data_IF_842510149504
#
_entry.id   IF_842510149504
#
_cell.length_a   1.000
_cell.length_b   1.000
_cell.length_c   1.000
_cell.angle_alpha   90.00
_cell.angle_beta   90.00
_cell.angle_gamma   90.00
#
_symmetry.space_group_name_H-M   'P 1'
#
loop_
_entity.id
_entity.type
_entity.pdbx_description
1 polymer ?
#
# COMPACT_ATOMS: atom_id res chain seq x y z
N UNK A 1 -27.95 24.62 -1.31
CA UNK A 1 -26.69 24.28 -2.07
C UNK A 1 -26.76 24.17 -3.55
N UNK A 2 -25.81 25.42 -3.47
CA UNK A 2 -25.52 25.60 -4.88
C UNK A 2 -25.23 24.58 -6.20
N UNK A 3 -25.74 24.81 -6.99
CA UNK A 3 -25.33 23.82 -8.54
C UNK A 3 -24.26 23.66 -9.14
N UNK A 4 -23.00 24.65 -8.47
CA UNK A 4 -22.08 24.78 -8.85
C UNK A 4 -21.31 23.15 -7.33
N UNK A 5 -21.67 22.96 -6.56
CA UNK A 5 -21.32 21.99 -5.62
C UNK A 5 -21.73 21.10 -5.93
N UNK A 6 -22.90 21.00 -6.91
CA UNK A 6 -23.78 19.57 -7.09
C UNK A 6 -22.78 19.07 -7.79
N UNK A 7 -22.37 19.68 -8.88
CA UNK A 7 -21.44 19.98 -10.38
C UNK A 7 -20.34 18.94 -9.57
N UNK A 8 -19.61 19.73 -8.95
CA UNK A 8 -17.89 19.28 -8.36
C UNK A 8 -17.96 17.78 -7.55
N UNK A 9 -19.15 18.08 -6.52
CA UNK A 9 -19.80 16.46 -5.82
C UNK A 9 -19.80 15.27 -7.28
N UNK A 10 -20.51 15.45 -8.02
CA UNK A 10 -20.71 14.60 -9.48
C UNK A 10 -19.28 13.65 -9.87
N UNK A 11 -18.81 15.35 -10.15
CA UNK A 11 -17.60 14.93 -11.00
C UNK A 11 -16.33 14.09 -10.07
N UNK A 12 -16.62 14.53 -8.55
CA UNK A 12 -15.47 13.43 -7.50
C UNK A 12 -16.63 11.94 -7.43
N UNK A 13 -17.18 11.66 -7.63
CA UNK A 13 -17.81 10.69 -7.23
C UNK A 13 -17.50 9.68 -9.00
N UNK A 14 -17.88 10.45 -9.73
CA UNK A 14 -17.28 9.79 -11.07
C UNK A 14 -15.68 9.81 -10.93
N UNK A 15 -14.77 10.64 -10.81
CA UNK A 15 -13.61 10.28 -10.51
C UNK A 15 -13.02 9.36 -9.46
N UNK A 16 -13.63 8.94 -8.40
CA UNK A 16 -13.72 8.18 -7.84
C UNK A 16 -13.79 6.83 -8.34
N UNK A 17 -15.08 6.68 -8.84
CA UNK A 17 -15.22 5.33 -9.38
C UNK A 17 -13.87 4.78 -10.21
N UNK A 18 -13.74 5.67 -11.21
CA UNK A 18 -12.63 5.12 -12.10
C UNK A 18 -10.93 4.96 -11.78
N UNK A 19 -10.67 5.72 -10.19
CA UNK A 19 -9.49 5.44 -9.38
C UNK A 19 -9.70 4.18 -8.53
N UNK A 20 -10.94 4.03 -8.10
CA UNK A 20 -11.09 2.45 -7.61
C UNK A 20 -10.88 1.08 -8.60
N UNK A 21 -11.89 1.67 -9.62
CA UNK A 21 -11.99 0.68 -10.89
C UNK A 21 -10.32 0.30 -11.30
N UNK A 22 -9.60 1.70 -11.36
CA UNK A 22 -8.15 1.13 -12.17
C UNK A 22 -7.18 0.33 -10.69
N UNK A 23 -7.52 0.40 -9.51
CA UNK A 23 -7.02 0.25 -8.23
C UNK A 23 -7.33 -1.63 -8.35
N UNK A 24 -8.58 -1.66 -8.54
CA UNK A 24 -9.01 -3.23 -8.74
C UNK A 24 -8.59 -3.77 -9.74
N UNK A 25 -8.18 -3.61 -10.82
CA UNK A 25 -7.77 -4.15 -12.23
C UNK A 25 -6.38 -3.64 -11.43
N UNK A 26 -5.37 -2.90 -11.87
CA UNK A 26 -4.66 -3.70 -11.39
C UNK A 26 -4.03 -4.39 -9.86
N UNK A 27 -4.72 -4.55 -8.96
CA UNK A 27 -4.64 -5.63 -8.08
C UNK A 27 -5.12 -6.69 -8.22
N UNK A 28 -6.29 -7.18 -8.91
CA UNK A 28 -6.23 -8.76 -9.46
C UNK A 28 -5.33 -9.13 -10.55
N UNK A 29 -4.99 -7.83 -11.42
CA UNK A 29 -3.88 -8.95 -12.44
C UNK A 29 -2.69 -8.89 -11.98
N UNK A 30 -1.64 -7.81 -11.18
CA UNK A 30 -0.37 -8.08 -10.92
C UNK A 30 -0.35 -9.28 -9.92
N UNK A 31 -1.83 -9.12 -9.16
CA UNK A 31 -1.71 -10.19 -8.11
C UNK A 31 -1.64 -11.55 -8.30
N UNK A 32 -1.83 -12.49 -9.69
CA UNK A 32 -2.53 -13.07 -9.86
C UNK A 32 -0.69 -13.60 -10.63
N UNK A 33 -0.73 -12.51 -11.59
CA UNK A 33 0.57 -12.30 -12.00
C UNK A 33 1.91 -12.84 -10.55
N UNK A 34 1.73 -12.28 -9.59
CA UNK A 34 3.24 -12.43 -8.94
C UNK A 34 3.01 -13.72 -8.40
N UNK A 35 1.77 -14.33 -8.22
CA UNK A 35 0.94 -15.88 -7.77
C UNK A 35 2.13 -16.44 -8.61
N UNK A 36 1.33 -16.36 -10.15
CA UNK A 36 1.77 -17.24 -11.36
C UNK A 36 3.16 -17.55 -11.75
N UNK A 37 3.90 -16.61 -11.67
CA UNK A 37 5.80 -16.27 -11.49
C UNK A 37 6.29 -17.27 -10.17
N UNK A 38 5.70 -16.65 -9.01
CA UNK A 38 6.59 -17.36 -8.00
C UNK A 38 6.08 -18.62 -7.16
N UNK A 39 5.04 -18.83 -7.61
CA UNK A 39 4.42 -20.61 -7.39
C UNK A 39 5.40 -21.79 -7.77
N UNK A 40 6.48 -21.94 -8.25
CA UNK A 40 7.10 -22.29 -8.53
C UNK A 40 8.09 -22.22 -7.83
N UNK A 41 8.80 -20.96 -7.68
CA UNK A 41 9.87 -20.90 -6.59
C UNK A 41 9.70 -21.04 -5.01
N UNK A 42 10.90 -20.37 -4.02
CA UNK A 42 10.12 -20.61 -2.58
C UNK A 42 9.58 -20.03 -2.11
N UNK A 43 8.47 -20.93 -1.83
CA UNK A 43 7.07 -20.38 -0.80
C UNK A 43 7.66 -18.71 -0.04
N UNK A 44 8.50 -19.03 0.50
CA UNK A 44 8.99 -17.42 1.05
C UNK A 44 9.14 -16.00 -0.10
N UNK A 45 9.79 -16.63 -1.13
CA UNK A 45 10.22 -15.52 -1.71
C UNK A 45 8.72 -14.85 -2.22
N UNK A 46 7.64 -15.92 -2.80
CA UNK A 46 6.38 -15.47 -3.02
C UNK A 46 6.10 -14.98 -2.20
N UNK A 47 5.89 -15.15 -0.88
CA UNK A 47 4.94 -14.65 0.20
C UNK A 47 5.66 -12.83 0.58
N UNK A 48 7.05 -12.72 0.22
CA UNK A 48 7.75 -11.97 0.22
C UNK A 48 7.45 -10.89 -0.74
N UNK A 49 7.13 -11.27 -2.16
CA UNK A 49 6.76 -10.24 -2.90
C UNK A 49 5.33 -9.88 -2.87
N UNK A 50 4.30 -10.99 -2.19
CA UNK A 50 3.22 -10.49 -2.07
C UNK A 50 2.98 -9.65 -1.04
N UNK A 51 3.52 -10.21 0.15
CA UNK A 51 3.62 -8.79 1.11
C UNK A 51 3.81 -7.10 0.74
N UNK A 52 4.91 -7.44 0.02
CA UNK A 52 5.22 -6.06 -0.04
C UNK A 52 4.73 -5.37 -1.99
N UNK A 53 4.04 -5.92 -2.18
CA UNK A 53 3.30 -5.68 -3.51
C UNK A 53 2.37 -4.86 -2.51
N UNK A 54 1.20 -5.87 -1.63
CA UNK A 54 -0.23 -5.65 -1.16
C UNK A 54 0.27 -3.99 -0.82
N UNK A 55 1.32 -3.56 0.38
CA UNK A 55 1.61 -2.77 1.29
C UNK A 55 2.07 -1.36 -0.22
N UNK A 56 3.07 -1.79 -0.59
CA UNK A 56 3.26 -1.16 -1.63
C UNK A 56 1.86 -0.69 -2.74
N UNK A 57 1.18 -0.72 -3.50
CA UNK A 57 0.06 -0.48 -4.23
C UNK A 57 -0.90 0.25 -3.50
N UNK A 58 -1.14 -0.19 -2.32
CA UNK A 58 -1.78 1.09 -0.89
C UNK A 58 -1.28 1.94 -0.78
N UNK A 59 0.28 2.44 -0.42
CA UNK A 59 1.06 3.32 -0.26
C UNK A 59 1.06 4.58 -1.79
N UNK A 60 1.10 3.90 -2.89
CA UNK A 60 1.06 4.06 -4.53
C UNK A 60 -0.32 5.20 -4.53
N UNK A 61 -1.14 4.09 -4.33
CA UNK A 61 -2.60 4.87 -4.36
C UNK A 61 -3.60 5.99 -3.36
N UNK A 62 -3.00 5.95 -2.17
CA UNK A 62 -3.19 6.79 -1.38
C UNK A 62 -2.33 8.00 -1.67
N UNK A 63 -1.00 8.10 -2.10
CA UNK A 63 -0.47 9.17 -2.57
C UNK A 63 -0.69 9.43 -4.10
N UNK A 64 -1.37 8.97 -5.11
CA UNK A 64 -2.18 9.69 -6.26
C UNK A 64 -3.05 10.13 -5.81
N UNK A 65 -4.39 9.57 -4.89
CA UNK A 65 -5.50 10.28 -4.60
C UNK A 65 -5.07 11.35 -3.83
N UNK A 66 -4.31 11.49 -2.90
CA UNK A 66 -3.77 12.73 -2.12
C UNK A 66 -3.60 13.99 -3.50
N UNK A 67 -2.50 13.30 -4.17
CA UNK A 67 -1.83 14.49 -5.45
C UNK A 67 -3.12 14.84 -6.41
N UNK A 68 -3.92 13.87 -6.81
CA UNK A 68 -5.13 14.44 -7.65
C UNK A 68 -6.07 15.60 -7.33
N UNK A 69 -6.30 15.08 -5.74
CA UNK A 69 -7.17 16.05 -4.91
C UNK A 69 -5.86 17.06 -4.64
N UNK A 70 -5.18 17.59 -4.58
CA UNK A 70 -4.23 19.13 -4.34
C UNK A 70 -4.17 19.76 -5.83
N UNK A 71 -4.22 18.98 -7.25
CA UNK A 71 -3.57 19.49 -7.74
C UNK A 71 -5.39 20.01 -8.94
N UNK A 72 -5.67 19.11 -8.67
CA UNK A 72 -6.82 19.00 -9.78
C UNK A 72 -9.07 18.97 -9.08
N UNK A 73 -8.71 18.62 -8.03
CA UNK A 73 -10.05 17.72 -7.63
C UNK A 73 -10.42 19.24 -6.55
N UNK A 74 -9.32 18.93 -5.92
CA UNK A 74 -10.02 20.04 -4.01
C UNK A 74 -11.33 19.50 -3.93
N UNK A 75 -11.49 18.22 -3.23
CA UNK A 75 -12.93 17.63 -2.73
C UNK A 75 -12.51 16.94 -1.52
N UNK A 76 -12.58 17.09 -0.87
CA UNK A 76 -12.72 16.25 0.72
C UNK A 76 -13.17 14.90 0.36
N UNK A 77 -14.53 15.15 -0.48
CA UNK A 77 -15.33 14.19 -0.67
C UNK A 77 -14.48 12.95 -1.34
N UNK A 78 -13.87 13.41 -2.23
CA UNK A 78 -12.84 12.32 -3.31
C UNK A 78 -11.87 11.70 -2.34
N UNK A 79 -11.24 12.31 -1.19
CA UNK A 79 -10.05 11.35 -0.41
C UNK A 79 -10.93 10.86 0.43
N UNK A 80 -12.32 11.26 1.10
CA UNK A 80 -12.70 10.74 2.00
C UNK A 80 -13.17 9.06 1.33
N UNK A 81 -13.77 9.34 -0.23
CA UNK A 81 -14.82 8.11 -0.70
C UNK A 81 -13.38 6.97 -1.25
N UNK A 82 -12.21 7.03 -1.65
CA UNK A 82 -11.22 6.44 -2.24
C UNK A 82 -10.27 5.77 -0.95
N UNK A 83 -9.40 6.88 0.29
CA UNK A 83 -9.48 6.55 1.18
C UNK A 83 -9.96 5.70 2.51
N UNK A 84 -11.22 5.05 2.34
CA UNK A 84 -12.11 4.60 3.11
C UNK A 84 -12.53 3.08 2.41
N UNK A 85 -12.76 3.59 1.13
CA UNK A 85 -13.46 2.19 0.17
C UNK A 85 -11.70 1.65 0.28
N UNK A 86 -10.58 2.05 0.31
CA UNK A 86 -9.21 1.53 0.37
C UNK A 86 -8.93 0.71 1.61
N UNK A 87 -9.35 1.35 2.88
CA UNK A 87 -9.20 1.15 4.14
C UNK A 87 -10.08 -0.17 4.28
N UNK A 88 -11.18 -0.02 3.62
CA UNK A 88 -12.45 -1.14 3.75
C UNK A 88 -11.90 -2.76 3.12
N UNK A 89 -11.45 -2.45 1.67
CA UNK A 89 -10.77 -3.11 0.99
C UNK A 89 -9.66 -3.65 1.93
N UNK A 90 -8.99 -3.39 2.59
CA UNK A 90 -7.66 -3.87 3.39
C UNK A 90 -8.04 -4.63 4.65
N UNK A 91 -9.41 -4.42 5.21
CA UNK A 91 -10.38 -5.08 6.09
C UNK A 91 -10.17 -6.35 5.53
N UNK A 92 -11.02 -6.52 4.48
CA UNK A 92 -12.02 -7.43 3.75
C UNK A 92 -10.33 -8.34 3.60
N UNK A 93 -9.54 -8.40 3.12
CA UNK A 93 -8.21 -9.01 2.47
C UNK A 93 -6.99 -9.44 4.17
N UNK A 94 -7.74 -8.73 4.84
CA UNK A 94 -6.79 -8.65 5.92
C UNK A 94 -6.94 -10.10 6.99
N UNK A 95 -7.77 -11.03 6.34
CA UNK A 95 -7.41 -12.64 6.49
C UNK A 95 -6.52 -13.59 5.54
N UNK A 96 -6.28 -12.57 4.67
CA UNK A 96 -5.37 -12.87 3.75
C UNK A 96 -3.65 -12.84 4.31
N UNK A 97 -4.20 -11.35 4.56
CA UNK A 97 -2.80 -10.61 4.63
C UNK A 97 -2.31 -11.74 6.20
N UNK A 98 -3.15 -11.65 7.09
CA UNK A 98 -2.88 -12.68 8.63
C UNK A 98 -2.36 -14.11 8.02
N UNK A 99 -2.86 -15.22 7.10
CA UNK A 99 -1.57 -16.05 6.52
C UNK A 99 -0.23 -15.37 6.44
N UNK A 100 0.05 -14.62 5.61
CA UNK A 100 1.27 -14.32 4.90
C UNK A 100 2.28 -13.86 6.22
N UNK A 101 1.41 -12.56 7.26
CA UNK A 101 1.91 -11.95 8.81
C UNK A 101 2.66 -13.93 9.15
N UNK A 102 1.24 -14.79 9.68
CA UNK A 102 1.79 -15.44 10.36
C UNK A 102 3.17 -16.69 10.07
N UNK A 103 2.91 -17.03 8.62
CA UNK A 103 4.01 -17.79 7.52
C UNK A 103 5.37 -16.89 8.17
N UNK A 104 5.69 -15.40 8.19
CA UNK A 104 6.82 -15.16 8.50
C UNK A 104 6.97 -15.29 10.32
N UNK A 105 6.23 -14.75 11.05
CA UNK A 105 6.13 -14.72 12.10
C UNK A 105 6.56 -16.10 13.00
N UNK A 106 6.51 -17.63 11.98
CA UNK A 106 6.72 -18.79 12.32
C UNK A 106 7.66 -19.26 12.15
N UNK A 107 8.22 -18.71 10.58
CA UNK A 107 9.23 -19.32 10.37
C UNK A 107 10.64 -18.31 10.31
N UNK A 108 10.09 -17.32 10.61
CA UNK A 108 11.43 -15.80 10.91
C UNK A 108 11.45 -16.08 12.50
N UNK A 109 13.19 -16.14 12.45
CA UNK A 109 13.07 -16.01 14.11
C UNK A 109 14.20 -14.08 14.24
N UNK A 110 14.60 -13.69 13.08
CA UNK A 110 15.20 -12.33 13.31
C UNK A 110 14.01 -11.31 13.56
N UNK A 111 14.13 -10.49 14.44
CA UNK A 111 13.46 -9.74 15.30
C UNK A 111 13.22 -8.28 14.50
N UNK A 112 14.12 -8.60 13.60
CA UNK A 112 14.84 -6.81 12.86
C UNK A 112 13.48 -7.52 11.38
N UNK A 113 13.36 -8.35 11.06
CA UNK A 113 12.56 -8.39 10.01
C UNK A 113 11.20 -8.29 10.54
N UNK A 114 10.35 -8.73 11.58
CA UNK A 114 9.33 -8.81 11.83
C UNK A 114 8.91 -7.47 12.33
N UNK A 115 10.17 -6.74 13.02
CA UNK A 115 10.18 -5.09 13.28
C UNK A 115 9.99 -4.96 12.20
N UNK A 116 10.80 -4.50 10.87
CA UNK A 116 10.44 -4.01 10.14
C UNK A 116 9.58 -4.40 9.15
N UNK A 117 8.64 -5.21 9.12
CA UNK A 117 7.35 -5.73 8.78
C UNK A 117 6.08 -5.14 9.43
N UNK A 118 6.33 -4.89 11.05
CA UNK A 118 5.36 -4.06 11.42
C UNK A 118 5.56 -2.42 10.98
N UNK A 119 6.97 -2.25 11.09
CA UNK A 119 6.68 -0.98 10.67
C UNK A 119 6.13 -0.51 9.17
N UNK A 120 6.72 -1.34 8.44
CA UNK A 120 6.34 -1.17 7.17
C UNK A 120 4.77 -0.47 7.20
N UNK A 121 4.25 -2.12 7.84
CA UNK A 121 2.56 -2.05 7.59
C UNK A 121 1.89 -0.62 8.45
N UNK A 122 3.02 -0.36 9.67
CA UNK A 122 2.37 0.64 10.42
C UNK A 122 2.50 2.16 9.59
N UNK A 123 3.34 2.57 8.68
CA UNK A 123 3.97 3.50 7.95
C UNK A 123 2.66 3.59 6.99
N UNK A 124 2.10 2.59 6.23
CA UNK A 124 1.22 2.71 5.42
C UNK A 124 0.07 3.27 5.82
N UNK A 125 -0.54 1.84 6.98
CA UNK A 125 -1.87 2.21 7.85
C UNK A 125 -2.06 3.67 8.08
N UNK A 126 -1.01 3.92 8.82
CA UNK A 126 -0.59 5.13 9.43
C UNK A 126 -0.95 6.86 8.34
N UNK A 127 -0.28 6.44 7.42
CA UNK A 127 -0.59 7.57 6.25
C UNK A 127 -2.12 7.55 5.68
N UNK A 128 -2.37 6.08 5.80
CA UNK A 128 -3.71 6.46 5.53
C UNK A 128 -4.91 7.29 6.58
N UNK A 129 -4.82 6.66 7.76
CA UNK A 129 -5.15 7.63 8.08
C UNK A 129 -4.95 8.89 8.89
N UNK A 130 -4.19 9.11 8.86
CA UNK A 130 -3.40 10.98 8.42
C UNK A 130 -3.29 11.34 7.53
N UNK A 131 -3.52 11.10 5.53
CA UNK A 131 -4.48 11.93 4.99
C UNK A 131 -6.24 11.88 5.39
N UNK A 132 -7.23 11.07 6.06
CA UNK A 132 -8.18 11.37 6.58
C UNK A 132 -7.96 12.65 7.65
N UNK A 133 -6.85 12.27 8.69
CA UNK A 133 -7.16 13.23 9.71
C UNK A 133 -6.83 14.76 9.14
N UNK A 134 -5.77 15.16 8.19
CA UNK A 134 -5.69 16.52 7.54
C UNK A 134 -6.99 17.01 6.78
N UNK A 135 -7.83 15.88 6.35
CA UNK A 135 -8.63 16.22 5.76
C UNK A 135 -10.07 17.45 7.05
N UNK A 136 -9.94 17.03 8.10
CA UNK A 136 -10.50 17.90 9.49
C UNK A 136 -9.95 19.26 9.38
N UNK A 137 -9.04 19.59 9.01
CA UNK A 137 -8.38 20.75 8.95
C UNK A 137 -8.30 21.89 7.79
N UNK A 138 -9.25 21.38 6.74
CA UNK A 138 -9.69 22.07 5.95
C UNK A 138 -8.52 22.52 4.67
N UNK A 139 -7.17 21.95 4.97
CA UNK A 139 -6.03 21.75 4.04
C UNK A 139 -5.74 20.63 3.20
N UNK A 140 -6.19 20.35 1.99
CA UNK A 140 -5.47 19.24 1.28
C UNK A 140 -3.94 18.83 1.49
N UNK A 141 -3.74 17.81 1.55
CA UNK A 141 -2.27 17.27 2.02
C UNK A 141 -1.38 18.06 1.58
N UNK A 142 -0.07 18.45 2.47
CA UNK A 142 0.90 19.05 1.87
C UNK A 142 1.56 18.59 0.92
N UNK A 143 2.12 18.31 0.29
CA UNK A 143 3.25 17.90 -0.86
C UNK A 143 4.25 17.19 -0.49
N UNK A 144 5.18 17.95 0.94
CA UNK A 144 6.19 17.35 1.57
C UNK A 144 6.00 16.46 2.18
N UNK A 145 4.45 16.04 2.79
CA UNK A 145 4.29 14.76 3.63
C UNK A 145 3.87 14.07 3.06
N UNK A 146 3.16 14.15 2.03
CA UNK A 146 3.12 12.95 0.63
C UNK A 146 4.36 12.15 0.00
N UNK A 147 5.10 13.48 0.06
CA UNK A 147 6.68 12.55 -0.69
C UNK A 147 7.30 12.15 0.74
N UNK A 148 7.29 12.42 1.54
CA UNK A 148 7.72 11.82 3.14
C UNK A 148 7.56 10.66 2.95
N UNK A 149 6.24 9.89 3.47
CA UNK A 149 5.34 8.84 3.09
C UNK A 149 5.68 7.84 2.05
N UNK A 150 6.03 8.57 0.88
CA UNK A 150 6.05 7.56 -0.36
C UNK A 150 7.55 7.32 -0.18
N UNK A 151 8.93 8.25 0.04
CA UNK A 151 9.68 8.05 -0.08
C UNK A 151 10.22 6.85 1.08
N UNK A 152 9.89 6.87 2.27
CA UNK A 152 10.03 5.92 3.49
C UNK A 152 9.59 4.44 2.78
N UNK A 153 8.11 4.64 2.60
CA UNK A 153 7.31 3.03 2.41
C UNK A 153 8.46 2.42 1.21
N UNK A 154 8.62 3.17 0.00
CA UNK A 154 9.32 2.90 -0.97
C UNK A 154 10.85 2.13 -0.65
N UNK A 155 11.49 3.25 0.20
CA UNK A 155 12.96 2.69 0.94
C UNK A 155 12.59 1.35 1.86
N UNK A 156 11.98 1.27 2.56
CA UNK A 156 10.91 -0.16 3.21
C UNK A 156 10.99 -1.18 2.24
N UNK A 157 9.94 -0.71 1.10
CA UNK A 157 10.17 -1.90 0.02
C UNK A 157 11.19 -2.64 -0.33
N UNK A 158 11.81 -1.53 -1.22
CA UNK A 158 13.24 -1.77 -1.77
C UNK A 158 14.39 -2.80 -0.81
N UNK A 159 14.32 -2.44 0.64
CA UNK A 159 14.75 -2.84 1.53
C UNK A 159 14.53 -4.30 1.70
N UNK A 160 13.52 -4.32 2.05
CA UNK A 160 12.80 -5.86 2.06
C UNK A 160 12.81 -6.48 1.13
N UNK A 161 12.65 -6.31 -0.16
CA UNK A 161 13.24 -7.00 -1.62
C UNK A 161 14.77 -7.55 -1.49
N UNK A 162 15.58 -6.69 -1.04
CA UNK A 162 16.92 -6.49 -1.15
C UNK A 162 17.34 -7.96 -0.16
N UNK A 163 16.84 -7.55 1.71
CA UNK A 163 17.22 -8.38 2.49
C UNK A 163 16.40 -9.94 2.60
N UNK A 164 15.18 -9.77 2.03
CA UNK A 164 14.28 -10.78 2.24
C UNK A 164 13.73 -11.77 0.82
N UNK A 165 14.03 -11.46 -0.33
CA UNK A 165 13.46 -11.85 -1.66
C UNK A 165 14.74 -12.40 -2.33
N UNK A 166 15.80 -12.09 -2.00
CA UNK A 166 17.29 -12.09 -3.19
C UNK A 166 17.98 -13.34 -2.20
N UNK A 167 18.27 -13.00 -0.77
CA UNK A 167 19.12 -13.12 -0.09
C UNK A 167 18.94 -14.79 0.72
N UNK A 168 19.13 -15.79 0.15
CA UNK A 168 19.09 -17.00 0.63
C UNK A 168 20.28 -17.54 0.01
N UNK A 169 20.85 -17.64 -0.84
CA UNK A 169 21.86 -18.02 -1.52
C UNK A 169 23.41 -17.48 -1.44
N UNK A 170 23.49 -16.60 -0.99
CA UNK A 170 24.82 -16.06 -0.85
C UNK A 170 25.31 -16.02 0.10
N UNK A 171 24.54 -15.91 1.86
CA UNK A 171 24.51 -16.13 2.60
C UNK A 171 24.95 -17.89 3.02
N UNK A 172 24.08 -18.65 2.80
CA UNK A 172 24.90 -20.44 2.49
C UNK A 172 25.85 -20.80 2.38
N UNK A 173 26.68 -19.62 1.18
CA UNK A 173 28.18 -20.41 0.21
C UNK A 173 29.01 -19.41 1.51
N UNK A 174 28.61 -18.72 2.41
CA UNK A 174 29.48 -17.81 3.02
C UNK A 174 29.84 -18.69 4.23
N UNK A 175 29.12 -19.80 4.68
CA UNK A 175 28.78 -20.30 6.21
C UNK A 175 29.23 -22.13 5.43
N UNK A 176 29.44 -22.31 4.89
CA UNK A 176 29.96 -23.52 3.94
C UNK A 176 31.40 -23.76 3.37
N UNK A 177 31.90 -22.53 3.37
CA UNK A 177 33.20 -21.99 2.80
C UNK A 177 34.26 -22.31 3.72
#
# INVERSE_FOLDING_TARGET
MNFESVIKYIFSLFLSILFLGLFYFQFLTLYSFIIDYFIHDKLFTLYAHLFIYIFLVHLLFVSLVNFANHYFIQSKVFILINVVTLLIFYLFIGSKLGYILKYFLYYFTSQETILGMILFMVTIIGYSFYSLFVLLFDKGMPLLHMLLFLLIGLFYGIKFIDSYCYDVWERVHLFLG
#
